data_IF_373028300671
#
_entry.id   IF_373028300671
#
_cell.length_a   1.000
_cell.length_b   1.000
_cell.length_c   1.000
_cell.angle_alpha   90.00
_cell.angle_beta   90.00
_cell.angle_gamma   90.00
#
_symmetry.space_group_name_H-M   'P 1'
#
loop_
_entity.id
_entity.type
_entity.pdbx_description
1 polymer ?
#
# COMPACT_ATOMS: atom_id res chain seq x y z
N UNK A 1 18.63 12.58 -0.49
CA UNK A 1 19.05 13.30 1.05
C UNK A 1 18.88 12.22 1.83
N UNK A 2 18.45 10.94 1.70
CA UNK A 2 17.82 9.95 2.43
C UNK A 2 19.22 8.77 3.14
N UNK A 3 20.08 8.92 2.79
CA UNK A 3 21.21 8.16 3.39
C UNK A 3 21.94 8.91 4.48
N UNK A 4 22.02 10.44 3.80
CA UNK A 4 22.53 10.78 5.34
C UNK A 4 21.90 11.43 6.24
N UNK A 5 20.62 11.11 6.41
CA UNK A 5 19.43 11.45 7.30
C UNK A 5 19.95 10.01 8.62
N UNK A 6 20.00 8.83 7.96
CA UNK A 6 20.37 7.65 8.70
C UNK A 6 21.94 7.92 9.47
N UNK A 7 22.87 8.21 8.95
CA UNK A 7 24.23 8.81 9.20
C UNK A 7 24.37 9.47 10.37
N UNK A 8 23.12 10.59 10.14
CA UNK A 8 23.24 11.92 11.06
C UNK A 8 22.09 11.45 12.33
N UNK A 9 22.01 10.09 12.41
CA UNK A 9 20.93 9.58 13.84
C UNK A 9 19.54 10.16 13.65
N UNK A 10 19.10 10.55 12.59
CA UNK A 10 18.07 11.78 12.21
C UNK A 10 16.53 10.16 11.95
N UNK A 11 16.92 9.26 11.00
CA UNK A 11 16.43 8.21 11.09
C UNK A 11 16.85 7.00 11.43
N UNK A 12 15.85 5.89 12.06
CA UNK A 12 16.64 4.31 12.07
C UNK A 12 17.34 3.74 11.40
N UNK A 13 18.19 3.11 12.04
CA UNK A 13 19.26 1.99 10.70
C UNK A 13 18.20 1.16 10.01
N UNK A 14 18.67 1.30 8.52
CA UNK A 14 17.40 0.46 7.56
C UNK A 14 16.31 1.00 6.80
N UNK A 15 16.09 2.40 7.79
CA UNK A 15 14.90 2.96 7.16
C UNK A 15 15.12 3.01 6.00
N UNK A 16 16.29 3.22 4.87
CA UNK A 16 16.20 3.82 3.90
C UNK A 16 15.72 2.21 2.77
N UNK A 17 16.13 1.08 3.17
CA UNK A 17 15.37 0.08 2.31
C UNK A 17 14.02 0.34 2.70
N UNK A 18 13.34 0.78 3.64
CA UNK A 18 11.78 -0.05 3.80
C UNK A 18 11.15 1.32 3.16
N UNK A 19 11.89 2.65 3.06
CA UNK A 19 11.19 3.58 2.05
C UNK A 19 11.25 3.28 0.87
N UNK A 20 12.35 2.71 -0.19
CA UNK A 20 12.67 2.34 -1.27
C UNK A 20 11.89 1.38 -1.43
N UNK A 21 11.39 0.24 -0.31
CA UNK A 21 10.31 -1.05 -0.77
C UNK A 21 9.08 -0.08 -0.94
N UNK A 22 8.51 0.59 0.04
CA UNK A 22 7.15 1.11 -0.39
C UNK A 22 7.13 2.02 -0.90
N UNK A 23 7.77 3.07 -1.63
CA UNK A 23 8.31 3.64 -2.83
C UNK A 23 7.59 3.13 -3.95
N UNK A 24 8.26 2.17 -4.57
CA UNK A 24 8.15 1.21 -5.24
C UNK A 24 6.67 0.21 -5.32
N UNK A 25 6.26 0.05 -3.88
CA UNK A 25 4.75 -0.16 -4.03
C UNK A 25 4.12 0.67 -4.37
N UNK A 26 4.02 1.92 -3.97
CA UNK A 26 3.16 2.95 -4.10
C UNK A 26 3.25 2.96 -6.03
N UNK A 27 4.19 2.97 -6.45
CA UNK A 27 4.34 2.76 -8.01
C UNK A 27 3.53 2.00 -8.54
N UNK A 28 3.88 0.95 -8.06
CA UNK A 28 3.02 -0.66 -8.65
C UNK A 28 1.39 0.12 -8.74
N UNK A 29 0.97 0.46 -7.26
CA UNK A 29 -0.11 0.47 -6.89
C UNK A 29 -0.95 1.71 -8.09
N UNK A 30 -0.34 2.21 -8.48
CA UNK A 30 -0.60 3.43 -9.57
C UNK A 30 -0.76 2.87 -10.56
N UNK A 31 0.11 2.04 -10.90
CA UNK A 31 0.50 1.62 -12.58
C UNK A 31 -0.40 0.22 -12.76
N UNK A 32 -1.04 -0.28 -11.53
CA UNK A 32 -1.97 -1.57 -11.32
C UNK A 32 -3.67 -0.91 -11.80
N UNK A 33 -3.72 0.64 -11.16
CA UNK A 33 -5.10 1.50 -11.17
C UNK A 33 -4.81 2.07 -12.56
N UNK A 34 -3.74 2.05 -13.22
CA UNK A 34 -3.93 3.37 -14.84
C UNK A 34 -4.00 1.83 -15.21
N UNK A 35 -3.41 0.53 -15.34
CA UNK A 35 -3.85 -0.82 -15.87
C UNK A 35 -5.52 -1.59 -16.16
N UNK A 36 -6.56 -0.97 -15.14
CA UNK A 36 -7.38 -1.35 -14.70
C UNK A 36 -7.24 -2.84 -13.84
N UNK A 37 -6.41 -2.96 -13.45
CA UNK A 37 -5.91 -4.49 -12.73
C UNK A 37 -6.57 -4.04 -10.96
N UNK A 38 -5.91 -2.83 -10.68
CA UNK A 38 -6.08 -2.84 -9.09
C UNK A 38 -7.39 -1.31 -9.16
N UNK A 39 -7.99 -1.71 -7.79
CA UNK A 39 -8.56 -0.70 -7.19
C UNK A 39 -8.52 -0.24 -6.05
N UNK A 40 -7.73 0.74 -5.58
CA UNK A 40 -7.69 0.76 -3.97
C UNK A 40 -8.91 1.02 -2.86
N UNK A 41 -9.90 1.23 -3.91
CA UNK A 41 -10.99 1.19 -2.91
C UNK A 41 -12.22 0.81 -3.73
N UNK A 42 -11.97 -0.34 -3.94
CA UNK A 42 -13.35 -1.47 -4.16
C UNK A 42 -13.69 -1.68 -2.66
N UNK A 43 -15.38 -1.48 -2.98
CA UNK A 43 -15.99 -1.25 -2.15
C UNK A 43 -17.72 -2.83 -2.59
N UNK A 44 -17.66 -3.32 -1.83
CA UNK A 44 -19.06 -4.52 -1.59
C UNK A 44 -20.02 -4.15 -0.27
N UNK A 45 -21.07 -4.10 -0.40
CA UNK A 45 -21.99 -3.82 0.86
C UNK A 45 -22.78 -5.41 0.65
N UNK A 46 -21.74 -6.17 1.53
CA UNK A 46 -23.16 -7.29 1.89
C UNK A 46 -23.98 -7.16 3.20
N UNK A 47 -24.82 -8.00 2.83
CA UNK A 47 -26.09 -8.18 3.72
C UNK A 47 -25.90 -9.46 4.21
N UNK A 48 -25.90 -9.98 5.58
CA UNK A 48 -26.36 -11.27 6.68
C UNK A 48 -27.44 -11.72 5.63
N UNK A 49 -27.52 -12.93 5.14
CA UNK A 49 -28.55 -14.03 4.54
C UNK A 49 -30.05 -14.01 5.38
N UNK A 50 -30.82 -13.78 4.81
CA UNK A 50 -31.87 -13.69 6.39
C UNK A 50 -32.02 -15.47 6.30
N UNK A 51 -32.36 -15.87 7.41
CA UNK A 51 -32.27 -17.54 7.85
C UNK A 51 -33.45 -18.47 7.08
N UNK A 52 -34.25 -17.65 6.24
CA UNK A 52 -35.20 -17.87 5.65
C UNK A 52 -34.76 -18.52 4.18
N UNK A 53 -34.41 -19.97 4.42
CA UNK A 53 -34.41 -21.39 3.47
C UNK A 53 -35.66 -21.32 3.22
N UNK A 54 -35.82 -20.49 1.66
CA UNK A 54 -37.20 -20.91 1.30
C UNK A 54 -36.69 -22.57 0.33
#
# INVERSE_FOLDING_TARGET
MDRKSEFVGLAPKGSQRVQAFLAKAAEGLVDGGKKEIFTPMYLFLARKPSSDRQ
#
